data_IF_275776882566
#
_entry.id   IF_275776882566
#
_cell.length_a   1.000
_cell.length_b   1.000
_cell.length_c   1.000
_cell.angle_alpha   90.00
_cell.angle_beta   90.00
_cell.angle_gamma   90.00
#
_symmetry.space_group_name_H-M   'P 1'
#
loop_
_entity.id
_entity.type
_entity.pdbx_description
1 polymer ?
#
# COMPACT_ATOMS: atom_id res chain seq x y z
N UNK A 1 21.88 -12.97 -16.38
CA UNK A 1 20.60 -11.40 -17.04
C UNK A 1 20.08 -10.90 -16.00
N UNK A 2 20.29 -9.56 -16.50
CA UNK A 2 19.75 -8.49 -15.95
C UNK A 2 18.61 -8.32 -15.94
N UNK A 3 17.55 -8.70 -14.77
CA UNK A 3 16.38 -7.94 -15.04
C UNK A 3 15.80 -6.18 -14.84
N UNK A 4 15.93 -6.01 -16.19
CA UNK A 4 16.52 -4.37 -16.33
C UNK A 4 14.62 -3.40 -16.20
N UNK A 5 13.94 -4.03 -16.45
CA UNK A 5 12.70 -3.77 -16.03
C UNK A 5 11.38 -4.93 -15.89
N UNK A 6 10.61 -5.17 -14.79
CA UNK A 6 10.19 -5.95 -14.09
C UNK A 6 8.65 -5.67 -14.75
N UNK A 7 7.65 -5.57 -15.39
CA UNK A 7 6.27 -5.15 -15.93
C UNK A 7 5.23 -5.85 -14.87
N UNK A 8 4.15 -5.22 -13.79
CA UNK A 8 3.41 -5.73 -13.54
C UNK A 8 3.92 -6.04 -12.15
N UNK A 9 5.07 -5.70 -10.97
CA UNK A 9 5.79 -5.93 -10.44
C UNK A 9 4.74 -5.96 -9.18
N UNK A 10 4.90 -6.92 -8.22
CA UNK A 10 3.47 -6.85 -7.19
C UNK A 10 4.59 -7.48 -6.19
N UNK A 11 4.14 -7.51 -4.50
CA UNK A 11 4.86 -7.75 -3.77
C UNK A 11 4.11 -7.89 -2.31
N UNK A 12 3.74 -8.36 -1.43
CA UNK A 12 2.84 -7.74 -0.46
C UNK A 12 3.30 -9.10 0.83
N UNK A 13 2.36 -8.92 2.13
CA UNK A 13 2.64 -9.74 3.27
C UNK A 13 1.20 -9.98 3.51
N UNK A 14 0.98 -11.71 3.59
CA UNK A 14 -0.14 -11.80 3.99
C UNK A 14 -0.96 -11.68 5.07
N UNK A 15 -2.06 -11.39 4.99
CA UNK A 15 -3.06 -10.35 6.57
C UNK A 15 -2.48 -9.01 6.44
N UNK A 16 -1.85 -8.54 5.55
CA UNK A 16 -1.61 -7.18 5.75
C UNK A 16 -2.00 -6.37 4.71
N UNK A 17 -1.68 -6.87 3.24
CA UNK A 17 -1.56 -6.29 2.41
C UNK A 17 -0.93 -6.43 0.90
N UNK A 18 -0.83 -5.66 -0.17
CA UNK A 18 -0.05 -5.72 -1.09
C UNK A 18 0.25 -4.79 -1.73
N UNK A 19 1.30 -4.19 -2.60
CA UNK A 19 1.10 -2.90 -3.53
C UNK A 19 2.05 -3.77 -4.92
N UNK A 20 1.28 -2.64 -5.67
CA UNK A 20 1.53 -3.23 -7.36
C UNK A 20 1.84 -2.60 -8.24
N UNK A 21 2.72 -2.33 -8.75
CA UNK A 21 3.17 -1.69 -10.08
C UNK A 21 2.67 -1.20 -11.21
N UNK A 22 2.16 -0.34 -11.40
CA UNK A 22 1.06 -0.50 -12.86
C UNK A 22 2.31 -0.18 -14.15
N UNK A 23 3.36 0.46 -13.94
CA UNK A 23 4.24 0.78 -15.08
C UNK A 23 5.59 -0.12 -14.43
N UNK A 24 6.02 -0.61 -15.22
CA UNK A 24 7.90 -0.86 -15.73
C UNK A 24 8.81 -0.64 -14.06
N UNK A 25 9.49 -1.70 -13.22
CA UNK A 25 9.69 -1.18 -12.41
C UNK A 25 11.39 -1.58 -13.11
N UNK A 26 12.72 -1.07 -12.69
CA UNK A 26 13.86 -1.31 -12.50
C UNK A 26 14.08 -2.08 -11.04
N UNK A 27 14.40 -3.57 -10.98
CA UNK A 27 14.83 -4.05 -9.93
C UNK A 27 16.63 -4.23 -9.88
N UNK A 28 17.17 -3.59 -10.81
CA UNK A 28 18.55 -3.86 -11.01
C UNK A 28 19.58 -3.28 -10.10
N UNK A 29 18.42 -1.74 -9.58
CA UNK A 29 18.98 -1.04 -8.35
C UNK A 29 18.87 -1.82 -6.83
N UNK A 30 18.53 -3.00 -6.80
CA UNK A 30 18.41 -3.41 -5.48
C UNK A 30 19.26 -4.15 -5.41
N UNK A 31 19.78 -5.05 -4.45
CA UNK A 31 20.68 -6.01 -4.39
C UNK A 31 20.55 -7.28 -4.43
N UNK A 32 19.02 -7.14 -3.26
CA UNK A 32 17.86 -8.73 -3.68
C UNK A 32 16.71 -8.46 -3.47
N UNK A 33 16.04 -9.57 -3.90
CA UNK A 33 14.42 -9.62 -3.23
C UNK A 33 14.43 -9.37 -1.79
N UNK A 34 14.84 -9.85 -1.12
CA UNK A 34 14.67 -9.66 0.60
C UNK A 34 14.99 -8.37 1.03
N UNK A 35 15.46 -7.37 0.03
CA UNK A 35 16.08 -6.05 0.84
C UNK A 35 15.12 -5.50 0.16
N UNK A 36 14.32 -5.36 -0.57
CA UNK A 36 12.83 -4.62 -1.60
C UNK A 36 12.06 -5.36 -0.35
N UNK A 37 11.49 -6.11 0.34
CA UNK A 37 10.33 -6.55 0.90
C UNK A 37 10.62 -6.52 2.40
N UNK A 38 12.19 -6.08 3.12
CA UNK A 38 12.41 -6.28 4.80
C UNK A 38 12.72 -4.42 4.53
N UNK A 39 13.22 -3.80 3.54
CA UNK A 39 13.39 -2.57 3.99
C UNK A 39 12.92 -1.22 3.08
N UNK A 40 12.34 -1.92 1.97
CA UNK A 40 12.07 -0.69 0.69
C UNK A 40 10.51 -1.07 1.02
N UNK A 41 9.60 -1.72 1.08
CA UNK A 41 8.43 -2.18 1.18
C UNK A 41 7.96 -2.77 2.15
N UNK A 42 7.94 -1.90 3.42
CA UNK A 42 7.57 -2.66 4.64
C UNK A 42 5.76 -2.08 4.75
N UNK A 43 5.00 -3.37 5.02
CA UNK A 43 3.64 -3.89 5.27
C UNK A 43 3.74 -3.72 7.32
N UNK A 44 2.61 -2.81 7.65
CA UNK A 44 2.18 -2.53 9.28
C UNK A 44 0.94 -2.91 9.21
N UNK A 45 0.58 -3.01 10.09
CA UNK A 45 -0.91 -2.93 10.55
C UNK A 45 -1.51 -1.99 10.14
N UNK A 46 -2.52 -2.40 8.78
CA UNK A 46 -3.50 -1.00 8.12
C UNK A 46 -2.21 0.32 7.52
N UNK A 47 -0.96 -0.10 7.12
CA UNK A 47 -0.35 0.81 6.29
C UNK A 47 0.38 0.05 5.60
N UNK A 48 1.05 0.56 4.51
CA UNK A 48 2.45 0.37 3.58
C UNK A 48 2.99 1.28 3.07
N UNK A 49 4.04 1.70 3.74
CA UNK A 49 5.36 2.45 3.82
C UNK A 49 6.32 1.87 2.26
N UNK A 50 6.66 2.77 1.55
CA UNK A 50 7.52 2.37 1.12
C UNK A 50 8.74 3.43 0.57
N UNK A 51 9.98 3.13 1.04
CA UNK A 51 11.11 4.06 1.78
C UNK A 51 10.48 4.47 2.60
N UNK A 52 11.26 3.34 3.91
CA UNK A 52 11.34 4.26 5.33
C UNK A 52 12.27 5.44 5.85
N UNK A 53 13.39 5.49 5.02
CA UNK A 53 14.11 6.62 4.84
C UNK A 53 13.89 7.60 3.56
N UNK A 54 13.39 8.80 4.09
CA UNK A 54 13.41 9.92 2.82
C UNK A 54 15.07 10.10 2.49
N UNK A 55 16.04 9.84 2.91
CA UNK A 55 17.40 10.14 1.64
C UNK A 55 17.47 8.80 1.23
N UNK A 56 16.50 8.07 1.08
CA UNK A 56 16.69 6.81 0.02
C UNK A 56 15.72 6.61 -0.92
N UNK A 57 14.86 7.85 -0.88
CA UNK A 57 13.58 7.55 -1.64
C UNK A 57 14.05 8.68 -2.79
N UNK A 58 14.28 7.78 -4.16
CA UNK A 58 14.20 8.75 -5.16
C UNK A 58 13.68 9.44 -6.00
N UNK A 59 14.13 10.19 -7.24
CA UNK A 59 13.03 11.30 -7.82
C UNK A 59 11.78 10.60 -8.15
N UNK A 60 10.91 11.16 -8.49
CA UNK A 60 9.69 11.16 -8.81
C UNK A 60 9.51 10.10 -10.20
N UNK A 61 9.52 9.06 -10.50
CA UNK A 61 9.72 7.84 -11.99
C UNK A 61 10.63 7.08 -11.91
N UNK A 62 11.30 7.02 -10.39
CA UNK A 62 12.66 6.10 -10.59
C UNK A 62 12.73 5.28 -9.41
N UNK A 63 13.30 4.24 -9.07
CA UNK A 63 12.57 3.05 -8.45
C UNK A 63 11.24 2.64 -8.21
N UNK A 64 10.94 2.36 -6.47
CA UNK A 64 10.01 2.46 -6.58
C UNK A 64 8.93 3.89 -6.47
N UNK A 65 9.52 4.83 -6.48
CA UNK A 65 9.15 6.29 -6.62
C UNK A 65 8.07 6.50 -8.00
N UNK A 66 6.97 5.82 -8.14
CA UNK A 66 6.56 5.48 -9.34
C UNK A 66 4.81 5.73 -8.71
N UNK A 67 3.70 5.41 -9.18
CA UNK A 67 2.62 4.89 -9.35
C UNK A 67 1.89 3.59 -8.87
N UNK A 68 1.82 3.33 -7.65
CA UNK A 68 1.60 2.35 -7.44
C UNK A 68 0.05 2.13 -6.83
N UNK A 69 -0.64 0.92 -7.21
CA UNK A 69 -2.00 0.82 -6.46
C UNK A 69 -1.33 0.28 -5.04
N UNK A 70 -2.05 0.32 -3.73
CA UNK A 70 -1.59 -0.57 -3.00
C UNK A 70 -3.21 -1.16 -2.36
N UNK A 71 -3.07 -2.19 -1.82
CA UNK A 71 -3.91 -2.63 -1.30
C UNK A 71 -3.90 -3.00 0.04
N UNK A 72 -4.21 -3.07 1.29
CA UNK A 72 -4.27 -3.20 2.35
C UNK A 72 -5.39 -3.74 2.99
N UNK A 73 -5.26 -5.12 3.93
CA UNK A 73 -6.29 -6.07 4.43
C UNK A 73 -6.11 -5.41 5.72
N UNK A 74 -7.28 -5.86 6.28
CA UNK A 74 -7.86 -5.51 7.98
C UNK A 74 -7.77 -4.13 8.35
N UNK A 75 -8.10 -3.18 7.38
CA UNK A 75 -8.71 -2.41 7.31
C UNK A 75 -9.93 -1.65 8.36
N UNK A 76 -10.45 -2.42 9.07
CA UNK A 76 -11.59 -2.00 9.70
C UNK A 76 -11.66 -0.43 10.88
N UNK A 77 -12.36 -0.27 11.51
CA UNK A 77 -12.66 1.13 12.10
C UNK A 77 -12.64 0.29 13.50
N UNK A 78 -12.01 1.14 14.21
CA UNK A 78 -11.65 1.06 15.99
C UNK A 78 -12.32 2.23 16.42
N UNK A 79 -13.08 1.53 17.32
CA UNK A 79 -13.68 2.21 17.96
C UNK A 79 -13.35 1.41 19.65
N UNK A 80 -12.99 2.63 20.69
CA UNK A 80 -12.84 2.39 22.20
C UNK A 80 -11.50 0.95 21.99
N UNK A 81 -10.64 1.19 21.29
CA UNK A 81 -9.62 0.11 20.68
C UNK A 81 -9.80 -1.43 20.41
N UNK A 82 -11.30 -1.59 20.40
CA UNK A 82 -11.96 -2.49 19.49
C UNK A 82 -12.51 -2.61 18.21
N UNK A 83 -11.86 -3.23 17.75
CA UNK A 83 -12.07 -3.61 15.90
C UNK A 83 -13.36 -3.99 15.85
N UNK A 84 -14.15 -2.73 15.15
CA UNK A 84 -15.64 -3.06 14.43
C UNK A 84 -15.57 -3.91 12.89
N UNK A 85 -15.75 -5.57 13.18
CA UNK A 85 -16.03 -5.74 11.69
C UNK A 85 -17.51 -5.61 11.65
N UNK A 86 -18.52 -5.25 12.24
CA UNK A 86 -19.89 -5.19 11.95
C UNK A 86 -20.17 -3.84 10.85
N UNK A 87 -20.28 -4.22 9.62
CA UNK A 87 -20.55 -3.18 8.31
C UNK A 87 -21.95 -2.85 8.56
N UNK A 88 -23.08 -3.05 9.50
CA UNK A 88 -24.02 -2.12 9.61
C UNK A 88 -24.12 -1.28 10.69
N UNK A 89 -22.57 -1.06 11.44
CA UNK A 89 -22.48 -0.29 12.64
C UNK A 89 -21.98 1.19 12.05
N UNK A 90 -22.90 2.16 12.70
CA UNK A 90 -22.79 3.31 12.39
C UNK A 90 -21.33 4.18 12.19
N UNK A 91 -20.48 3.69 12.83
CA UNK A 91 -18.87 4.13 12.20
C UNK A 91 -18.43 3.43 10.95
N UNK A 92 -19.00 2.59 10.61
CA UNK A 92 -18.42 2.69 9.20
C UNK A 92 -18.58 3.41 7.94
N UNK A 93 -19.66 4.23 8.19
CA UNK A 93 -19.88 5.52 7.02
C UNK A 93 -19.02 6.31 7.36
N UNK A 94 -18.33 6.65 8.10
CA UNK A 94 -17.70 7.74 8.51
C UNK A 94 -16.10 7.07 8.62
N UNK A 95 -15.95 6.10 9.17
CA UNK A 95 -14.19 5.53 8.58
C UNK A 95 -14.59 5.23 6.93
N UNK A 96 -15.51 4.91 6.30
CA UNK A 96 -15.34 5.24 4.41
C UNK A 96 -14.96 6.28 4.24
N UNK A 97 -15.93 7.75 4.57
CA UNK A 97 -15.78 8.77 4.28
C UNK A 97 -14.48 9.32 4.44
N UNK A 98 -13.50 8.83 5.44
CA UNK A 98 -12.47 9.34 5.99
C UNK A 98 -11.39 8.76 4.85
N UNK A 99 -11.68 7.43 5.04
CA UNK A 99 -10.67 6.63 3.62
C UNK A 99 -10.85 7.56 2.08
N UNK A 100 -11.72 8.27 2.15
CA UNK A 100 -12.10 9.15 0.84
C UNK A 100 -11.09 10.11 0.92
N UNK A 101 -11.38 11.15 2.20
CA UNK A 101 -10.70 11.88 2.18
C UNK A 101 -9.67 12.38 2.61
N UNK A 102 -8.87 11.14 2.49
CA UNK A 102 -7.13 11.25 2.67
C UNK A 102 -6.55 11.76 0.99
N UNK A 103 -5.55 13.07 1.37
CA UNK A 103 -5.20 13.50 0.66
C UNK A 103 -3.97 13.20 -0.36
N UNK A 104 -2.98 12.38 0.06
CA UNK A 104 -2.42 11.24 -0.17
C UNK A 104 -2.37 9.97 -0.89
N UNK A 105 -3.58 9.95 -1.14
CA UNK A 105 -4.19 8.29 -1.66
C UNK A 105 -5.46 8.79 -2.09
N UNK A 106 -5.77 8.21 -3.61
CA UNK A 106 -6.96 8.60 -4.39
C UNK A 106 -7.55 6.89 -4.32
N UNK A 107 -8.71 6.96 -3.68
CA UNK A 107 -9.29 6.06 -2.95
C UNK A 107 -10.20 5.11 -4.37
N UNK A 108 -9.76 3.78 -4.69
CA UNK A 108 -10.34 2.88 -5.68
C UNK A 108 -11.29 2.23 -5.25
N UNK A 109 -11.22 1.68 -4.12
CA UNK A 109 -12.14 0.28 -3.39
C UNK A 109 -12.26 0.22 -2.05
N UNK A 110 -13.22 0.08 -0.91
CA UNK A 110 -13.47 -0.35 -0.21
C UNK A 110 -14.58 -1.66 0.30
N UNK A 111 -14.33 -3.19 1.08
CA UNK A 111 -15.14 -3.59 1.32
C UNK A 111 -15.23 -3.70 3.05
N UNK A 112 -16.45 -3.53 3.23
CA UNK A 112 -16.37 -3.17 4.51
C UNK A 112 -16.82 -4.86 5.49
N UNK A 113 -17.03 -6.17 4.72
CA UNK A 113 -17.22 -7.36 5.25
C UNK A 113 -15.76 -7.80 5.61
N UNK A 114 -14.86 -7.91 4.49
CA UNK A 114 -13.57 -8.17 4.70
C UNK A 114 -12.47 -7.33 5.39
N UNK A 115 -12.98 -5.65 5.51
CA UNK A 115 -11.92 -4.43 5.26
C UNK A 115 -10.44 -4.40 4.68
N UNK A 116 -10.94 -4.86 3.31
CA UNK A 116 -9.89 -4.55 2.19
C UNK A 116 -10.26 -2.80 1.71
N UNK A 117 -8.90 -2.50 1.59
CA UNK A 117 -9.06 -1.35 1.18
C UNK A 117 -7.87 -0.91 0.12
N UNK A 118 -7.99 -0.60 -1.08
CA UNK A 118 -7.70 -0.06 -2.38
C UNK A 118 -7.41 1.30 -2.21
N UNK A 119 -6.37 1.73 -2.94
CA UNK A 119 -5.90 3.21 -3.21
C UNK A 119 -5.17 3.32 -4.44
N UNK A 120 -4.51 4.38 -5.18
CA UNK A 120 -3.65 4.44 -5.87
C UNK A 120 -2.42 5.56 -5.41
N UNK A 121 -1.36 5.62 -5.61
CA UNK A 121 -0.87 7.19 -4.80
C UNK A 121 0.17 7.33 -6.33
N UNK A 122 0.23 9.19 -6.32
CA UNK A 122 0.98 9.42 -7.28
C UNK A 122 2.29 9.44 -7.08
N UNK A 123 2.69 9.17 -6.17
CA UNK A 123 4.08 8.94 -5.73
C UNK A 123 4.51 8.38 -4.36
N UNK A 124 5.22 7.99 -4.18
CA UNK A 124 5.62 7.30 -2.64
C UNK A 124 6.70 7.76 -1.92
#
# INVERSE_FOLDING_TARGET
MKLLSVESFTTGREGYGKIEFKVPVDLSVFLSYSEITRNRIVFNKQACNVYSNEDEKPPVGEGFNILPRATLENCFPVLNKEIITDRTHPIVKPHITKLHSMSNSKFESYDADSGVWSFSIEHV
#
